data_IF_319945954671
#
_entry.id   IF_319945954671
#
_cell.length_a   1.000
_cell.length_b   1.000
_cell.length_c   1.000
_cell.angle_alpha   90.00
_cell.angle_beta   90.00
_cell.angle_gamma   90.00
#
_symmetry.space_group_name_H-M   'P 1'
#
loop_
_entity.id
_entity.type
_entity.pdbx_description
1 polymer ?
#
# COMPACT_ATOMS: atom_id res chain seq x y z
N UNK A 1 -19.47 17.77 13.11
CA UNK A 1 -18.19 16.95 13.92
C UNK A 1 -17.74 15.72 13.23
N UNK A 2 -18.49 14.80 13.16
CA UNK A 2 -18.42 13.53 12.52
C UNK A 2 -17.76 13.45 11.28
N UNK A 3 -18.32 13.75 10.24
CA UNK A 3 -17.50 14.24 8.98
C UNK A 3 -16.23 14.81 9.07
N UNK A 4 -15.92 15.50 9.73
CA UNK A 4 -14.57 16.09 10.00
C UNK A 4 -13.55 14.63 10.57
N UNK A 5 -13.75 14.24 11.63
CA UNK A 5 -13.22 13.27 12.52
C UNK A 5 -13.16 12.29 11.06
N UNK A 6 -13.76 11.40 10.37
CA UNK A 6 -14.02 10.57 9.11
C UNK A 6 -12.97 10.99 8.43
N UNK A 7 -13.21 12.60 8.20
CA UNK A 7 -12.07 12.86 6.89
C UNK A 7 -10.48 12.85 7.06
N UNK A 8 -9.78 13.22 8.40
CA UNK A 8 -8.46 13.02 9.12
C UNK A 8 -8.54 11.84 9.28
N UNK A 9 -9.71 10.52 9.85
CA UNK A 9 -9.22 9.24 9.85
C UNK A 9 -8.82 8.60 8.50
N UNK A 10 -9.77 9.16 7.38
CA UNK A 10 -9.10 8.59 6.13
C UNK A 10 -7.69 9.40 6.06
N UNK A 11 -7.27 10.48 6.08
CA UNK A 11 -6.09 11.35 5.39
C UNK A 11 -5.01 10.50 6.42
N UNK A 12 -4.86 9.95 7.69
CA UNK A 12 -3.99 9.41 8.17
C UNK A 12 -3.74 7.78 8.07
N UNK A 13 -4.98 7.20 7.75
CA UNK A 13 -5.24 5.80 7.28
C UNK A 13 -4.42 5.83 5.89
N UNK A 14 -4.65 7.14 4.87
CA UNK A 14 -4.00 6.69 3.47
C UNK A 14 -2.60 7.05 3.77
N UNK A 15 -1.85 7.88 4.80
CA UNK A 15 -0.50 8.47 4.82
C UNK A 15 0.22 7.93 6.23
N UNK A 16 0.16 6.82 6.84
CA UNK A 16 0.39 6.12 8.50
C UNK A 16 1.82 6.78 8.20
N UNK A 17 2.88 7.35 7.68
CA UNK A 17 4.40 7.34 8.26
C UNK A 17 4.47 9.17 7.36
N UNK A 18 3.22 10.22 7.50
CA UNK A 18 3.82 11.66 6.99
C UNK A 18 3.46 11.77 8.62
N UNK A 19 4.71 11.81 9.26
CA UNK A 19 4.57 12.74 10.69
C UNK A 19 4.03 14.05 10.96
N UNK A 20 4.42 14.78 9.85
CA UNK A 20 3.57 16.20 9.96
C UNK A 20 2.08 16.01 9.62
N UNK A 21 1.58 15.46 8.88
CA UNK A 21 0.13 15.14 9.13
C UNK A 21 -0.28 14.40 10.62
N UNK A 22 0.49 13.42 11.06
CA UNK A 22 0.31 12.62 12.55
C UNK A 22 -0.01 13.85 13.56
N UNK A 23 1.17 14.84 13.55
CA UNK A 23 1.16 15.77 14.72
C UNK A 23 0.49 17.09 14.54
N UNK A 24 -0.35 16.83 12.86
CA UNK A 24 -1.29 18.11 13.24
C UNK A 24 -2.70 17.43 13.42
N UNK A 25 -3.06 16.44 13.35
CA UNK A 25 -3.92 15.68 13.81
C UNK A 25 -4.10 15.83 15.03
N UNK A 26 -2.54 15.17 16.19
CA UNK A 26 -2.77 15.33 17.30
C UNK A 26 -3.52 16.84 17.98
N UNK A 27 -2.42 17.75 17.03
CA UNK A 27 -3.02 19.12 17.54
C UNK A 27 -4.25 19.58 17.59
N UNK A 28 -5.06 19.24 16.31
CA UNK A 28 -6.10 19.67 16.00
C UNK A 28 -7.20 18.62 17.38
N UNK A 29 -7.07 17.39 17.64
CA UNK A 29 -7.98 16.81 18.44
C UNK A 29 -7.44 17.10 20.08
N UNK A 30 -5.71 17.91 20.39
CA UNK A 30 -5.49 18.60 21.82
C UNK A 30 -6.37 19.65 21.61
N UNK A 31 -6.92 20.28 20.91
CA UNK A 31 -7.16 21.74 20.66
C UNK A 31 -8.81 21.74 21.14
N UNK A 32 -9.24 20.82 20.69
CA UNK A 32 -10.90 20.39 21.06
C UNK A 32 -10.81 19.63 22.17
N UNK A 33 -9.70 19.35 23.07
CA UNK A 33 -9.97 18.87 24.37
C UNK A 33 -10.12 17.05 24.19
N UNK A 34 -9.99 16.75 22.95
CA UNK A 34 -10.09 14.97 22.69
C UNK A 34 -8.92 14.34 22.24
N UNK A 35 -7.93 14.78 23.07
CA UNK A 35 -6.21 14.26 22.91
C UNK A 35 -6.25 12.87 22.95
N UNK A 36 -7.14 12.32 23.90
CA UNK A 36 -6.71 10.42 23.83
C UNK A 36 -7.74 10.34 22.35
N UNK A 37 -8.72 10.32 22.36
CA UNK A 37 -9.62 10.12 21.18
C UNK A 37 -8.09 10.56 19.49
N UNK A 38 -7.72 11.58 19.54
CA UNK A 38 -6.58 12.01 18.65
C UNK A 38 -5.82 10.80 18.85
N UNK A 39 -5.30 10.50 19.70
CA UNK A 39 -3.93 9.56 19.86
C UNK A 39 -4.61 8.39 19.50
N UNK A 40 -5.40 7.99 19.85
CA UNK A 40 -6.20 6.73 19.27
C UNK A 40 -6.20 6.21 18.23
N UNK A 41 -6.82 7.58 17.35
CA UNK A 41 -6.88 7.47 15.83
C UNK A 41 -5.77 7.53 15.08
N UNK A 42 -4.67 8.19 15.51
CA UNK A 42 -3.52 8.16 14.68
C UNK A 42 -3.01 6.63 14.82
N UNK A 43 -3.04 5.77 16.02
CA UNK A 43 -2.48 4.73 16.56
C UNK A 43 -3.19 3.39 15.41
N UNK A 44 -4.24 3.55 15.56
CA UNK A 44 -5.28 2.58 14.64
C UNK A 44 -5.29 2.44 13.41
N UNK A 45 -5.12 4.03 12.92
CA UNK A 45 -4.71 3.88 11.42
C UNK A 45 -3.65 3.48 10.96
N UNK A 46 -2.51 4.01 12.25
CA UNK A 46 -1.07 3.69 11.47
C UNK A 46 -0.69 1.69 11.99
N UNK A 47 -1.56 1.75 12.53
CA UNK A 47 -1.40 -0.01 12.82
C UNK A 47 -1.86 -0.69 11.54
N UNK A 48 -3.01 -0.55 11.17
CA UNK A 48 -3.91 -0.88 10.25
C UNK A 48 -3.12 -0.77 8.74
N UNK A 49 -2.28 0.11 8.45
CA UNK A 49 -1.29 0.66 7.27
C UNK A 49 -0.04 -0.36 7.56
N UNK A 50 0.25 -0.95 8.38
CA UNK A 50 1.38 -2.24 9.32
C UNK A 50 1.21 -3.33 8.80
N UNK A 51 0.09 -3.57 9.71
CA UNK A 51 -0.80 -4.74 8.97
C UNK A 51 -0.86 -5.59 7.96
N UNK A 52 -0.96 -4.34 6.84
CA UNK A 52 -1.15 -4.62 5.82
C UNK A 52 -0.05 -5.14 4.87
N UNK A 53 1.14 -4.05 5.33
CA UNK A 53 2.84 -4.43 4.70
C UNK A 53 3.13 -6.16 5.31
N UNK A 54 3.18 -6.19 6.67
CA UNK A 54 3.25 -7.68 6.89
C UNK A 54 2.50 -8.68 6.62
N UNK A 55 1.05 -8.51 6.28
CA UNK A 55 0.27 -9.57 5.71
C UNK A 55 0.89 -10.02 4.20
N UNK A 56 0.87 -8.98 3.19
CA UNK A 56 1.46 -8.68 1.64
C UNK A 56 2.75 -9.61 1.67
N UNK A 57 3.39 -9.43 2.79
CA UNK A 57 4.94 -10.19 2.57
C UNK A 57 5.38 -11.76 3.14
N UNK A 58 4.13 -11.36 4.46
CA UNK A 58 4.63 -12.74 4.97
C UNK A 58 3.48 -14.00 4.56
N UNK A 59 2.26 -13.63 4.03
CA UNK A 59 1.70 -14.52 2.53
C UNK A 59 2.47 -15.03 1.45
N UNK A 60 3.24 -13.60 0.75
CA UNK A 60 3.99 -14.17 -0.35
C UNK A 60 4.48 -15.18 0.14
N UNK A 61 5.75 -14.87 0.79
CA UNK A 61 6.36 -16.10 1.52
C UNK A 61 6.15 -17.71 1.87
N UNK A 62 5.01 -17.42 2.28
CA UNK A 62 4.50 -18.86 2.48
C UNK A 62 3.44 -19.65 1.05
N UNK A 63 4.18 -18.53 -0.02
CA UNK A 63 3.11 -19.01 -1.22
C UNK A 63 1.93 -18.78 -1.68
N UNK A 64 1.27 -18.03 -0.88
CA UNK A 64 -0.14 -18.13 -0.57
C UNK A 64 -0.40 -17.15 -1.52
N UNK A 65 -0.40 -16.90 -2.83
CA UNK A 65 -0.25 -15.41 -3.36
C UNK A 65 -2.11 -14.78 -3.68
N UNK A 66 -2.33 -15.81 -3.66
CA UNK A 66 -4.26 -15.63 -3.81
C UNK A 66 -4.42 -14.66 -2.96
N UNK A 67 -4.73 -15.39 -1.68
CA UNK A 67 -4.93 -14.72 -0.10
C UNK A 67 -4.43 -13.02 0.32
N UNK A 68 -3.08 -13.36 -0.32
CA UNK A 68 -2.19 -11.90 -0.66
C UNK A 68 -2.69 -11.20 -0.84
N UNK A 69 -3.38 -11.45 -2.32
CA UNK A 69 -3.66 -10.21 -3.70
C UNK A 69 -5.25 -9.73 -2.87
N UNK A 70 -6.21 -10.87 -2.57
CA UNK A 70 -7.54 -10.89 -1.86
C UNK A 70 -7.74 -9.97 -0.82
N UNK A 71 -6.52 -9.98 0.14
CA UNK A 71 -6.34 -9.11 1.53
C UNK A 71 -5.72 -7.49 0.90
N UNK A 72 -4.66 -7.75 -0.18
CA UNK A 72 -4.22 -6.29 -0.55
C UNK A 72 -5.20 -5.30 -1.22
N UNK A 73 -6.28 -6.03 -2.12
CA UNK A 73 -7.54 -5.67 -2.75
C UNK A 73 -8.29 -4.73 -2.15
N UNK A 74 -8.49 -5.58 -1.02
CA UNK A 74 -9.46 -5.11 0.26
C UNK A 74 -9.13 -3.69 1.13
N UNK A 75 -7.70 -4.05 1.41
CA UNK A 75 -6.88 -2.77 1.86
C UNK A 75 -6.96 -1.74 0.50
N UNK A 76 -6.90 -1.86 -0.49
CA UNK A 76 -6.78 -0.67 -1.70
C UNK A 76 -8.12 -0.50 -1.44
N UNK A 77 -9.19 -1.13 -1.24
CA UNK A 77 -10.83 -0.44 -1.29
C UNK A 77 -10.70 0.76 0.01
N UNK A 78 -10.15 0.11 0.77
CA UNK A 78 -10.80 0.73 2.17
C UNK A 78 -9.26 1.94 2.31
N UNK A 79 -8.28 1.80 1.46
CA UNK A 79 -7.36 3.04 1.61
C UNK A 79 -6.90 3.03 -0.38
N UNK A 80 -7.63 4.00 -0.98
CA UNK A 80 -7.32 4.35 -2.64
C UNK A 80 -6.47 5.07 -2.95
N UNK A 81 -5.69 5.50 -1.82
CA UNK A 81 -4.46 6.69 -1.67
C UNK A 81 -3.31 6.18 -0.52
N UNK A 82 -3.19 5.47 -0.41
CA UNK A 82 -2.42 5.01 0.15
C UNK A 82 -1.51 4.05 -0.75
N UNK A 83 -0.27 4.89 -0.62
CA UNK A 83 0.73 4.46 -2.14
C UNK A 83 1.45 3.38 -1.40
N UNK A 84 1.46 2.76 -0.64
CA UNK A 84 2.61 1.68 0.52
C UNK A 84 1.50 0.54 0.00
N UNK A 85 0.02 0.70 0.41
CA UNK A 85 -0.66 -0.42 0.02
C UNK A 85 -0.70 -0.99 -1.79
N UNK A 86 -0.52 0.18 -2.50
CA UNK A 86 -0.55 0.08 -3.94
C UNK A 86 0.81 -0.51 -4.45
N UNK A 87 1.99 -0.40 -3.82
CA UNK A 87 2.98 -1.05 -4.13
C UNK A 87 3.33 -1.72 -3.60
N UNK A 88 2.48 -2.22 -2.67
CA UNK A 88 2.46 -4.02 -1.83
C UNK A 88 1.63 -5.18 -2.78
N UNK A 89 0.44 -4.36 -3.18
CA UNK A 89 0.08 -5.26 -4.34
C UNK A 89 0.50 -5.24 -5.56
N UNK A 90 1.51 -4.58 -6.16
CA UNK A 90 2.06 -4.43 -7.33
C UNK A 90 2.90 -5.67 -6.87
N UNK A 91 4.05 -5.50 -5.87
CA UNK A 91 4.75 -6.78 -5.71
C UNK A 91 3.96 -7.99 -5.62
N UNK A 92 3.66 -8.49 -4.95
CA UNK A 92 2.38 -9.54 -4.53
C UNK A 92 2.00 -10.16 -5.90
N UNK A 93 1.54 -9.27 -6.73
CA UNK A 93 1.29 -9.73 -8.18
C UNK A 93 2.70 -9.88 -8.97
N UNK A 94 3.25 -9.27 -8.95
CA UNK A 94 4.65 -9.72 -9.95
C UNK A 94 5.50 -10.69 -9.04
N UNK A 95 5.18 -11.30 -7.77
CA UNK A 95 6.03 -12.25 -7.38
C UNK A 95 4.99 -13.66 -7.32
N UNK A 96 4.14 -13.17 -7.70
CA UNK A 96 2.66 -14.41 -7.98
C UNK A 96 3.39 -14.71 -9.70
N UNK A 97 3.65 -13.89 -10.75
CA UNK A 97 3.95 -13.68 -11.63
C UNK A 97 5.04 -14.73 -11.95
N UNK A 98 6.10 -13.96 -10.99
CA UNK A 98 7.76 -14.65 -11.27
C UNK A 98 7.53 -16.22 -11.04
N UNK A 99 6.22 -16.53 -9.88
CA UNK A 99 6.48 -17.87 -9.77
C UNK A 99 5.89 -19.16 -10.51
N UNK A 100 4.28 -18.45 -10.91
CA UNK A 100 3.57 -19.13 -11.41
C UNK A 100 3.42 -19.20 -12.73
N UNK A 101 4.13 -18.33 -13.91
CA UNK A 101 3.89 -17.65 -14.88
C UNK A 101 3.28 -16.35 -15.38
N UNK A 102 3.05 -15.64 -16.24
CA UNK A 102 2.80 -14.46 -16.69
C UNK A 102 1.06 -14.52 -16.76
N UNK A 103 0.50 -13.89 -16.38
CA UNK A 103 -1.16 -13.69 -16.02
C UNK A 103 -1.63 -12.69 -17.27
N UNK A 104 -1.77 -11.95 -18.25
CA UNK A 104 -1.76 -10.91 -18.69
C UNK A 104 -2.71 -9.59 -17.94
N UNK A 105 -3.88 -10.34 -16.85
CA UNK A 105 -4.59 -9.51 -16.04
C UNK A 105 -3.71 -9.14 -14.87
N UNK A 106 -3.16 -9.97 -14.27
CA UNK A 106 -2.33 -9.58 -13.09
C UNK A 106 -0.94 -8.42 -13.74
N UNK A 107 -0.89 -8.61 -15.03
CA UNK A 107 0.21 -7.35 -15.36
C UNK A 107 -0.75 -6.05 -15.64
N UNK A 108 -1.76 -6.24 -15.97
CA UNK A 108 -2.73 -4.98 -16.07
C UNK A 108 -2.97 -4.91 -14.48
N UNK A 109 -3.35 -5.48 -13.96
CA UNK A 109 -3.60 -5.39 -12.31
C UNK A 109 -2.24 -4.16 -11.27
N UNK A 110 -1.14 -5.10 -11.93
CA UNK A 110 0.10 -4.48 -11.22
C UNK A 110 0.60 -3.02 -11.77
N UNK A 111 0.27 -2.88 -13.05
CA UNK A 111 0.99 -1.42 -14.17
C UNK A 111 -0.23 -0.37 -13.48
N UNK A 112 -1.63 -0.74 -13.08
CA UNK A 112 -2.34 0.14 -12.78
C UNK A 112 -1.95 0.48 -11.08
N UNK A 113 -1.79 -0.17 -10.11
CA UNK A 113 -1.06 -0.02 -8.62
C UNK A 113 -0.02 0.63 -9.08
N UNK A 114 0.65 0.42 -9.96
CA UNK A 114 2.13 1.30 -9.82
C UNK A 114 1.54 2.76 -10.08
N UNK A 115 0.96 3.01 -11.20
CA UNK A 115 0.89 4.27 -11.69
C UNK A 115 -0.16 5.11 -10.77
N UNK A 116 -0.83 4.04 -9.80
CA UNK A 116 -1.40 5.40 -8.79
C UNK A 116 -0.84 5.40 -8.05
N UNK A 117 0.52 4.49 -7.74
CA UNK A 117 1.33 4.67 -6.39
C UNK A 117 1.76 5.82 -6.75
N UNK A 118 2.58 6.10 -7.98
CA UNK A 118 3.57 6.88 -8.52
C UNK A 118 2.53 8.43 -8.82
N UNK A 119 1.46 8.46 -9.28
CA UNK A 119 0.77 9.76 -9.02
C UNK A 119 0.62 10.38 -7.52
N UNK A 120 0.46 9.54 -6.74
CA UNK A 120 0.79 9.68 -5.28
C UNK A 120 2.10 10.22 -4.53
N UNK A 121 2.98 9.43 -4.89
CA UNK A 121 4.87 9.72 -4.66
C UNK A 121 5.65 9.48 -5.41
N UNK A 122 5.23 10.99 -6.78
CA UNK A 122 6.49 10.77 -7.91
C UNK A 122 7.79 10.04 -7.51
N UNK A 123 8.82 9.63 -8.09
CA UNK A 123 9.93 9.48 -7.82
C UNK A 123 10.70 9.12 -7.08
N UNK A 124 9.83 7.88 -6.22
CA UNK A 124 10.25 6.67 -5.85
C UNK A 124 10.92 5.82 -6.16
N UNK A 125 11.68 5.76 -5.78
CA UNK A 125 12.99 4.04 -6.23
C UNK A 125 12.48 3.26 -6.05
N UNK A 126 11.21 3.27 -5.53
CA UNK A 126 10.46 1.74 -5.61
C UNK A 126 9.43 1.59 -7.02
N UNK A 127 9.03 2.42 -7.13
CA UNK A 127 8.34 2.61 -8.51
C UNK A 127 9.29 1.83 -9.57
N UNK A 128 10.49 2.67 -10.15
CA UNK A 128 11.35 2.16 -11.14
C UNK A 128 11.74 0.95 -10.81
N UNK A 129 11.89 -0.24 -9.53
CA UNK A 129 12.26 -1.24 -9.16
C UNK A 129 11.03 -2.09 -9.65
N UNK A 130 9.78 -1.86 -9.50
CA UNK A 130 8.43 -3.10 -9.63
C UNK A 130 8.20 -2.50 -10.87
N UNK A 131 8.05 -1.48 -11.56
CA UNK A 131 8.02 -1.25 -13.28
C UNK A 131 8.95 -2.32 -13.62
N UNK A 132 10.54 -1.75 -13.59
CA UNK A 132 11.28 -2.51 -14.47
C UNK A 132 11.06 -4.26 -14.44
N UNK A 133 10.81 -4.90 -13.53
CA UNK A 133 10.16 -6.28 -13.17
C UNK A 133 8.86 -6.53 -13.90
N UNK A 134 7.99 -5.50 -13.69
CA UNK A 134 6.98 -5.91 -14.33
C UNK A 134 6.68 -6.06 -15.69
N UNK A 135 7.77 -4.85 -16.68
CA UNK A 135 8.04 -5.10 -18.21
C UNK A 135 8.81 -6.23 -18.04
N UNK A 136 9.66 -6.79 -17.74
CA UNK A 136 10.23 -7.87 -18.02
C UNK A 136 9.40 -8.94 -17.94
N UNK A 137 8.71 -9.28 -16.97
CA UNK A 137 7.64 -10.57 -16.93
C UNK A 137 6.54 -10.24 -18.34
N UNK A 138 5.75 -8.46 -18.13
CA UNK A 138 4.93 -8.62 -19.75
C UNK A 138 5.86 -9.12 -20.61
N UNK A 139 7.20 -8.65 -21.04
CA UNK A 139 7.47 -8.95 -22.27
C UNK A 139 8.42 -10.62 -22.65
N UNK A 140 8.13 -11.31 -21.43
CA UNK A 140 8.59 -12.62 -22.16
C UNK A 140 9.87 -12.45 -21.50
N UNK A 141 10.85 -11.55 -20.48
CA UNK A 141 11.80 -11.19 -20.17
C UNK A 141 12.43 -12.81 -19.27
N UNK A 142 13.33 -13.22 -18.90
CA UNK A 142 13.11 -14.69 -17.53
C UNK A 142 13.81 -12.85 -16.64
N UNK A 143 13.37 -13.19 -15.70
CA UNK A 143 14.04 -11.99 -14.78
C UNK A 143 15.39 -13.19 -14.26
N UNK A 144 16.63 -12.28 -14.44
CA UNK A 144 17.00 -12.90 -13.86
C UNK A 144 17.38 -12.35 -12.03
N UNK A 145 17.36 -13.03 -11.43
CA UNK A 145 17.30 -13.34 -9.98
C UNK A 145 18.72 -12.24 -9.47
N UNK A 146 18.56 -10.76 -9.33
CA UNK A 146 19.31 -9.59 -8.25
C UNK A 146 20.44 -10.47 -7.60
N UNK A 147 21.73 -10.34 -8.23
CA UNK A 147 23.49 -10.70 -7.58
C UNK A 147 23.00 -11.32 -5.76
#
# INVERSE_FOLDING_TARGET
>A
QERAVEFLQNQVRNNPDNAALLDEVKEIFSNAAMAEEGAALVETSRQEGIEFMNRGVLLARDGKYEEAMASLREARQAMPSNARVLFNLAYVIITCMQKTGRAPELVSEARDALQAANGLLPGQARYGQLHAALESLANGGKIEPAP
#
